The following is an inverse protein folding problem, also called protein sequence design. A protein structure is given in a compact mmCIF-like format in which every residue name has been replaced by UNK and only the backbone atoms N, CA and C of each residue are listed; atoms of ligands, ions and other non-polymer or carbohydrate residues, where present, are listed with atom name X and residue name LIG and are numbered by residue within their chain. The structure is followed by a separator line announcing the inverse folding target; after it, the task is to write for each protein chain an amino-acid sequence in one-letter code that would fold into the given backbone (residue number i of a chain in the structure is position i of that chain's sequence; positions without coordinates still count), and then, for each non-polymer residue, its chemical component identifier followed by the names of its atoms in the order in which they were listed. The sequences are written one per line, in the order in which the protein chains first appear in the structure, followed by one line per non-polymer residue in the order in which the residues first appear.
data_IF_550127027149
#
_entry.id   IF_550127027149
#
_cell.length_a   1.000
_cell.length_b   1.000
_cell.length_c   1.000
_cell.angle_alpha   90.00
_cell.angle_beta   90.00
_cell.angle_gamma   90.00
#
_symmetry.space_group_name_H-M   'P 1'
#
loop_
_entity.id
_entity.type
_entity.pdbx_description
1 polymer ?
#
# COMPACT_ATOMS: atom_id res chain seq x y z
N UNK A 1 20.13 -2.69 3.52
CA UNK A 1 19.30 -2.18 4.88
C UNK A 1 18.34 -2.74 4.72
N UNK A 2 17.55 -2.90 6.10
CA UNK A 2 16.29 -3.97 5.90
C UNK A 2 15.30 -2.88 6.29
N UNK A 3 14.14 -3.21 5.28
CA UNK A 3 13.04 -2.04 5.29
C UNK A 3 12.35 -2.51 6.98
N UNK A 4 11.56 -1.67 7.41
CA UNK A 4 10.35 -2.24 8.61
C UNK A 4 9.19 -3.40 8.05
N UNK A 5 8.65 -3.85 8.57
CA UNK A 5 7.58 -4.95 8.58
C UNK A 5 6.29 -5.18 9.11
N UNK A 6 5.31 -5.01 9.25
CA UNK A 6 4.42 -5.29 10.09
C UNK A 6 3.38 -5.86 9.49
N UNK A 7 2.33 -6.70 10.11
CA UNK A 7 0.78 -7.40 9.46
C UNK A 7 -0.27 -7.34 10.04
N UNK A 8 -1.24 -6.23 9.60
CA UNK A 8 -2.26 -5.67 10.14
C UNK A 8 -3.20 -6.35 8.99
N UNK A 9 -4.46 -6.16 9.92
CA UNK A 9 -5.79 -6.71 8.84
C UNK A 9 -6.87 -5.86 8.96
N UNK A 10 -6.91 -4.56 9.18
CA UNK A 10 -7.46 -3.63 9.44
C UNK A 10 -7.36 -2.34 8.35
N UNK A 11 -7.78 -1.32 7.35
CA UNK A 11 -7.43 -0.21 6.98
C UNK A 11 -7.07 0.92 8.21
N UNK A 12 -8.02 0.98 9.62
CA UNK A 12 -7.79 1.58 10.23
C UNK A 12 -6.60 1.54 11.21
N UNK A 13 -6.08 0.26 11.72
CA UNK A 13 -5.03 -0.18 11.60
C UNK A 13 -3.63 0.21 11.16
N UNK A 14 -3.75 0.33 10.11
CA UNK A 14 -2.96 0.78 8.87
C UNK A 14 -2.55 2.13 9.24
N UNK A 15 -3.28 3.06 9.40
CA UNK A 15 -3.45 4.55 9.37
C UNK A 15 -2.66 4.78 10.69
N UNK A 16 -3.32 4.29 12.06
CA UNK A 16 -2.73 4.19 13.34
C UNK A 16 -1.74 4.10 12.95
N UNK A 17 -0.88 3.09 12.74
CA UNK A 17 0.40 2.67 12.43
C UNK A 17 1.38 3.85 11.43
N UNK A 18 0.72 4.46 10.67
CA UNK A 18 1.13 5.66 9.56
C UNK A 18 1.07 6.66 10.70
N UNK A 19 0.43 6.95 11.44
CA UNK A 19 0.54 8.69 12.49
C UNK A 19 1.65 7.82 13.21
N UNK A 20 1.23 6.84 13.92
CA UNK A 20 2.75 6.73 14.85
C UNK A 20 4.15 6.59 13.61
N UNK A 21 4.08 6.24 12.92
CA UNK A 21 5.40 6.83 12.57
C UNK A 21 5.77 7.62 11.14
N UNK A 22 4.84 9.10 11.69
CA UNK A 22 4.98 10.25 10.53
C UNK A 22 4.93 10.36 9.59
N UNK A 23 4.56 9.13 8.45
CA UNK A 23 4.11 9.04 7.49
C UNK A 23 3.85 10.73 6.90
N UNK A 24 4.79 10.97 6.06
CA UNK A 24 4.62 11.65 4.94
C UNK A 24 3.80 11.53 4.01
N UNK A 25 4.17 10.03 3.36
CA UNK A 25 3.84 9.12 2.18
C UNK A 25 3.00 8.10 1.92
N UNK A 26 1.55 7.50 1.69
CA UNK A 26 1.25 6.72 1.84
C UNK A 26 0.84 5.63 0.40
N UNK A 27 1.50 4.91 0.27
CA UNK A 27 1.13 3.98 -0.71
C UNK A 27 0.47 2.82 -0.88
N UNK A 28 -0.79 2.99 -1.12
CA UNK A 28 -2.03 1.49 -0.96
C UNK A 28 -1.76 1.06 -2.17
N UNK A 29 -1.56 -0.46 -2.62
CA UNK A 29 -2.22 -1.39 -3.49
C UNK A 29 -3.45 -1.53 -3.24
N UNK A 30 -4.11 -1.17 -4.95
CA UNK A 30 -5.59 -0.96 -4.82
C UNK A 30 -6.54 -2.31 -4.64
N UNK A 31 -6.15 -3.24 -5.31
CA UNK A 31 -6.94 -4.63 -4.98
C UNK A 31 -5.85 -5.28 -3.95
N UNK A 32 -6.31 -5.62 -2.85
CA UNK A 32 -8.01 -5.82 -2.72
C UNK A 32 -8.20 -5.12 -1.33
N UNK A 33 -7.34 -3.76 -1.11
CA UNK A 33 -7.71 -3.10 0.05
C UNK A 33 -8.71 -1.99 -0.31
N UNK A 34 -8.10 -1.41 -1.42
CA UNK A 34 -9.08 -0.23 -1.49
C UNK A 34 -10.23 -0.75 -2.35
N UNK A 35 -10.60 -1.70 -3.63
CA UNK A 35 -11.54 -2.43 -4.26
C UNK A 35 -10.93 -3.62 -4.73
N UNK A 36 -11.70 -4.88 -4.25
CA UNK A 36 -11.53 -6.17 -4.43
C UNK A 36 -11.29 -6.68 -6.34
N UNK A 37 -11.31 -7.12 -6.59
CA UNK A 37 -10.87 -7.90 -8.21
C UNK A 37 -12.44 -7.90 -8.13
N UNK A 38 -12.60 -7.25 -9.83
CA UNK A 38 -13.90 -8.08 -10.79
C UNK A 38 -15.01 -7.17 -10.05
N UNK A 39 -14.93 -6.28 -9.50
CA UNK A 39 -16.01 -5.20 -8.17
C UNK A 39 -16.28 -4.04 -9.49
N UNK A 40 -17.48 -3.50 -9.59
CA UNK A 40 -18.02 -2.24 -10.48
C UNK A 40 -16.89 -0.94 -10.21
N UNK A 41 -16.90 -0.50 -11.62
CA UNK A 41 -16.64 1.29 -11.50
C UNK A 41 -16.85 1.75 -10.23
N UNK A 42 -18.28 2.32 -9.54
CA UNK A 42 -18.89 2.18 -8.28
C UNK A 42 -18.02 1.91 -7.46
N UNK A 43 -17.70 0.87 -7.32
CA UNK A 43 -17.01 -0.13 -5.68
C UNK A 43 -15.93 0.63 -6.38
N UNK A 44 -14.83 0.83 -7.19
CA UNK A 44 -13.47 1.41 -7.03
C UNK A 44 -13.68 2.60 -6.46
N UNK A 45 -14.71 3.67 -7.13
CA UNK A 45 -14.80 5.66 -6.73
C UNK A 45 -14.96 5.32 -5.48
N UNK A 46 -15.74 4.55 -4.57
CA UNK A 46 -16.47 4.40 -3.05
C UNK A 46 -15.14 4.11 -2.90
N UNK A 47 -14.86 2.71 -2.81
CA UNK A 47 -13.47 2.57 -2.24
C UNK A 47 -12.15 3.56 -1.81
N UNK A 48 -11.37 4.10 -2.89
CA UNK A 48 -11.06 5.19 -3.21
C UNK A 48 -11.17 6.32 -1.93
N UNK A 49 -12.26 7.06 -2.13
CA UNK A 49 -13.46 8.07 -1.43
C UNK A 49 -13.30 7.55 0.03
N UNK A 50 -13.56 6.24 0.35
CA UNK A 50 -13.40 5.86 1.80
C UNK A 50 -11.99 6.03 2.38
N UNK A 51 -11.07 5.40 1.73
CA UNK A 51 -9.62 5.55 1.44
C UNK A 51 -8.93 7.04 1.93
N UNK A 52 -9.39 7.75 1.05
CA UNK A 52 -9.10 9.38 1.42
C UNK A 52 -9.85 9.89 2.62
N UNK A 53 -10.78 9.88 2.84
CA UNK A 53 -11.68 10.22 3.58
C UNK A 53 -10.71 10.15 5.25
N UNK A 54 -9.93 8.50 4.97
CA UNK A 54 -9.76 8.23 6.50
C UNK A 54 -8.14 8.68 6.64
N UNK A 55 -7.48 8.76 5.26
CA UNK A 55 -5.60 9.38 5.08
C UNK A 55 -5.99 10.79 5.45
N UNK A 56 -7.10 11.09 5.75
CA UNK A 56 -7.10 12.79 5.76
C UNK A 56 -6.52 13.12 6.90
N UNK A 57 -7.37 12.37 8.46
CA UNK A 57 -7.69 12.12 9.48
C UNK A 57 -5.60 12.09 9.95
N UNK A 58 -4.71 11.54 9.26
CA UNK A 58 -3.79 11.03 9.41
C UNK A 58 -2.53 12.38 9.33
N UNK A 59 -2.33 12.91 10.96
CA UNK A 59 -1.44 14.19 10.62
C UNK A 59 0.16 14.52 9.92
N UNK A 60 -0.07 15.37 9.39
CA UNK A 60 1.47 15.56 8.40
C UNK A 60 1.48 14.74 7.15
N UNK A 61 0.50 13.92 6.68
CA UNK A 61 0.57 13.46 5.67
C UNK A 61 0.51 13.93 4.42
N UNK A 62 1.36 13.66 3.67
CA UNK A 62 1.08 14.73 2.44
C UNK A 62 0.57 14.35 1.05
N UNK A 63 0.96 13.14 0.68
CA UNK A 63 0.85 12.48 -0.19
C UNK A 63 -0.03 11.05 -0.14
N UNK A 64 -1.30 10.82 -0.81
CA UNK A 64 -1.73 9.28 -1.12
C UNK A 64 -1.64 8.94 -1.99
N UNK A 65 -0.58 7.94 -2.06
CA UNK A 65 -1.03 7.42 -3.82
C UNK A 65 -1.34 5.85 -3.73
N UNK A 66 -2.52 6.00 -4.67
CA UNK A 66 -2.60 4.19 -5.27
C UNK A 66 -2.42 3.90 -6.48
N UNK A 67 -1.53 2.75 -6.20
CA UNK A 67 -0.53 2.03 -7.00
C UNK A 67 -1.12 0.64 -7.48
N UNK A 68 -1.56 0.62 -8.87
CA UNK A 68 -1.94 -0.96 -9.30
C UNK A 68 -1.51 -1.02 -10.36
N UNK A 69 -1.38 -2.59 -10.78
CA UNK A 69 -0.73 -3.24 -11.92
C UNK A 69 -1.65 -3.30 -12.70
N UNK A 70 -2.89 -3.33 -12.47
CA UNK A 70 -4.37 -3.33 -13.45
C UNK A 70 -4.23 -1.76 -14.28
N UNK A 71 -4.95 -2.31 -15.40
CA UNK A 71 -5.24 -0.82 -16.24
C UNK A 71 -6.34 -0.38 -15.74
N UNK A 72 -6.77 -0.67 -14.89
CA UNK A 72 -8.63 -0.32 -13.93
C UNK A 72 -7.83 1.39 -13.68
N UNK A 73 -8.90 2.11 -13.80
CA UNK A 73 -8.83 3.69 -13.56
C UNK A 73 -10.10 4.00 -12.59
N UNK A 74 -9.83 4.87 -11.45
CA UNK A 74 -11.17 5.45 -10.66
C UNK A 74 -11.72 6.35 -11.82
N UNK A 75 -13.19 6.84 -11.81
CA UNK A 75 -13.79 7.88 -12.74
C UNK A 75 -13.44 8.92 -12.85
N UNK A 76 -12.86 9.33 -11.65
CA UNK A 76 -12.53 10.87 -10.81
C UNK A 76 -11.04 10.76 -9.74
N UNK A 77 -10.42 11.29 -9.72
CA UNK A 77 -9.43 11.30 -7.97
C UNK A 77 -9.59 12.47 -7.24
N UNK A 78 -11.09 12.98 -6.45
CA UNK A 78 -11.26 13.75 -5.50
C UNK A 78 -10.46 14.16 -4.43
N UNK A 79 -9.39 15.04 -4.68
CA UNK A 79 -8.65 15.22 -3.47
C UNK A 79 -9.59 16.68 -2.97
N UNK A 80 -10.00 15.96 -1.62
CA UNK A 80 -10.39 17.31 -0.80
C UNK A 80 -9.42 18.72 -0.18
N UNK A 81 -9.32 18.78 0.68
CA UNK A 81 -8.28 19.76 1.74
C UNK A 81 -7.31 19.04 2.38
N UNK A 82 -7.14 17.25 1.45
CA UNK A 82 -6.23 16.72 3.04
C UNK A 82 -5.00 16.74 1.91
N UNK A 83 -4.24 15.09 1.69
CA UNK A 83 -3.10 15.01 1.29
C UNK A 83 -3.49 14.96 -0.22
N UNK A 84 -2.23 15.25 -1.10
CA UNK A 84 -2.63 14.99 -2.87
C UNK A 84 -2.66 13.63 -3.00
N UNK A 85 -4.10 13.53 -3.14
CA UNK A 85 -4.28 12.03 -4.28
C UNK A 85 -3.60 11.78 -5.32
N UNK A 86 -2.75 10.54 -5.65
CA UNK A 86 -2.33 10.19 -6.89
C UNK A 86 -2.88 8.77 -7.19
N UNK A 87 -3.26 8.87 -8.73
CA UNK A 87 -4.04 7.24 -8.86
C UNK A 87 -2.52 6.95 -10.01
N UNK A 88 -1.81 5.35 -9.70
CA UNK A 88 -1.23 4.96 -10.98
C UNK A 88 -1.46 3.60 -11.37
N UNK A 89 -2.09 3.76 -12.61
CA UNK A 89 -2.78 2.25 -13.20
C UNK A 89 -1.71 2.12 -14.11
N UNK A 90 -1.36 0.52 -14.17
CA UNK A 90 -0.32 -0.29 -14.95
C UNK A 90 1.42 0.57 -14.47
N UNK A 91 0.64 0.38 -13.00
CA UNK A 91 2.20 0.66 -12.62
C UNK A 91 3.82 -0.10 -12.58
N UNK A 92 3.39 -1.06 -12.90
CA UNK A 92 4.83 -2.31 -13.11
C UNK A 92 5.56 -2.25 -12.13
N UNK A 93 4.86 -2.45 -10.92
CA UNK A 93 5.37 -3.15 -9.61
C UNK A 93 5.88 -4.02 -9.60
N UNK A 94 7.11 -4.77 -9.07
CA UNK A 94 8.08 -3.93 -8.38
C UNK A 94 8.59 -3.07 -9.18
N UNK A 95 9.23 -3.54 -10.90
CA UNK A 95 10.20 -2.72 -11.93
C UNK A 95 10.52 -1.11 -11.15
N UNK A 96 8.95 -0.59 -12.37
CA UNK A 96 8.94 0.68 -12.28
C UNK A 96 8.93 1.58 -10.90
N UNK A 97 9.94 2.19 -10.51
CA UNK A 97 10.19 2.88 -9.52
C UNK A 97 10.10 4.76 -9.80
N UNK A 98 10.42 5.17 -10.78
CA UNK A 98 10.24 6.38 -11.17
C UNK A 98 9.00 7.30 -10.85
N UNK A 99 8.07 6.95 -11.04
CA UNK A 99 6.76 7.89 -10.55
C UNK A 99 6.64 7.74 -8.65
N UNK A 100 7.58 7.43 -8.25
CA UNK A 100 7.32 7.45 -6.86
C UNK A 100 8.91 8.96 -6.46
N UNK A 101 9.66 8.91 -6.76
CA UNK A 101 10.57 9.40 -6.38
C UNK A 101 10.76 10.40 -5.64
N UNK A 102 9.89 11.57 -6.15
CA UNK A 102 9.62 12.50 -5.71
C UNK A 102 8.64 12.58 -4.07
N UNK A 103 8.36 11.72 -3.96
CA UNK A 103 7.03 11.22 -3.05
C UNK A 103 7.88 12.23 -1.84
N UNK A 104 7.34 12.96 -0.35
CA UNK A 104 7.89 12.59 0.38
C UNK A 104 8.66 11.49 1.12
N UNK A 105 9.02 11.92 2.44
CA UNK A 105 9.50 10.98 3.52
C UNK A 105 9.37 11.27 5.06
N UNK A 106 9.59 10.53 5.55
CA UNK A 106 8.92 8.92 5.48
C UNK A 106 7.92 8.45 4.96
N UNK A 107 8.26 7.41 4.65
CA UNK A 107 6.94 6.99 3.26
C UNK A 107 6.73 5.24 3.61
N UNK A 108 5.34 4.69 3.42
CA UNK A 108 5.14 3.63 3.73
C UNK A 108 4.58 2.91 2.02
N UNK A 109 4.50 1.52 1.76
CA UNK A 109 3.79 0.65 1.17
C UNK A 109 3.04 0.06 1.72
N UNK A 110 1.93 -0.32 1.34
CA UNK A 110 0.41 -1.06 1.88
C UNK A 110 0.30 -1.43 1.28
N UNK A 111 0.03 -2.78 1.03
CA UNK A 111 -0.02 -4.09 0.02
C UNK A 111 -0.27 -5.76 0.61
N UNK A 112 -0.70 -6.48 0.32
CA UNK A 112 -0.93 -8.39 0.79
C UNK A 112 0.18 -8.72 -0.45
N UNK A 113 1.07 -8.78 -1.42
CA UNK A 113 1.96 -9.03 -1.83
C UNK A 113 3.74 -8.70 -1.65
N UNK A 114 4.13 -8.93 -0.53
CA UNK A 114 5.53 -9.14 -0.39
C UNK A 114 6.50 -9.03 -1.43
N UNK A 115 6.15 -9.88 -2.44
CA UNK A 115 7.22 -10.24 -3.71
C UNK A 115 6.59 -8.70 -4.88
N UNK A 116 5.87 -8.22 -4.49
CA UNK A 116 5.40 -6.66 -5.34
C UNK A 116 5.86 -5.27 -4.60
N UNK A 117 4.78 -5.53 -3.81
CA UNK A 117 4.71 -4.17 -2.99
C UNK A 117 5.39 -4.16 -1.70
N UNK A 118 6.22 -5.04 -1.28
CA UNK A 118 7.10 -5.16 -0.61
C UNK A 118 8.68 -5.06 -1.11
N UNK A 119 8.73 -5.53 -2.12
CA UNK A 119 9.68 -5.32 -2.89
C UNK A 119 9.96 -4.00 -3.50
N UNK A 120 8.58 -3.34 -3.97
CA UNK A 120 8.62 -1.72 -4.61
C UNK A 120 8.56 -1.18 -2.78
N UNK A 121 8.83 -0.80 -1.47
CA UNK A 121 8.72 -0.54 0.00
C UNK A 121 10.57 -0.44 0.03
N UNK A 122 11.24 -1.73 -0.36
CA UNK A 122 12.62 -1.92 -0.14
C UNK A 122 13.31 -1.17 -0.91
N UNK A 123 12.92 -0.91 -2.36
CA UNK A 123 13.47 -0.23 -3.40
C UNK A 123 13.61 1.07 -2.97
N UNK A 124 12.17 1.91 -2.80
CA UNK A 124 12.02 3.31 -2.34
C UNK A 124 12.68 3.69 -1.37
N UNK A 125 13.04 2.43 -0.10
CA UNK A 125 13.59 2.71 1.18
C UNK A 125 12.59 3.16 2.03
N UNK A 126 11.28 2.73 1.97
CA UNK A 126 9.63 2.76 2.53
C UNK A 126 9.41 1.95 3.62
N UNK A 127 8.89 1.78 4.58
CA UNK A 127 8.38 0.93 5.33
C UNK A 127 7.27 0.26 4.30
N UNK A 128 7.54 -1.50 4.69
CA UNK A 128 6.37 -2.04 4.28
C UNK A 128 4.81 -2.84 5.37
N UNK A 129 3.84 -1.91 5.13
CA UNK A 129 2.87 -2.46 6.09
C UNK A 129 1.70 -3.71 5.10
N UNK A 130 2.18 -4.92 5.62
CA UNK A 130 1.75 -5.99 4.80
C UNK A 130 0.32 -5.93 5.36
N UNK A 131 -0.61 -5.80 4.72
CA UNK A 131 -2.13 -6.14 4.78
C UNK A 131 -2.52 -7.50 4.36
N UNK A 132 -3.38 -8.13 5.31
CA UNK A 132 -3.30 -9.86 5.01
C UNK A 132 -5.06 -9.50 4.80
N UNK A 133 -5.52 -9.29 3.95
CA UNK A 133 -7.30 -9.76 4.23
C UNK A 133 -7.74 -11.04 4.68
N UNK A 134 -8.94 -11.60 5.07
CA UNK A 134 -9.38 -12.73 5.60
C UNK A 134 -9.37 -13.76 4.57
N UNK A 135 -9.06 -14.89 4.29
CA UNK A 135 -8.68 -15.75 3.20
C UNK A 135 -10.00 -15.79 2.05
N UNK A 136 -11.34 -15.55 2.73
CA UNK A 136 -12.38 -15.71 2.31
C UNK A 136 -12.62 -15.40 0.55
N UNK A 137 -11.76 -13.91 0.31
CA UNK A 137 -11.92 -12.57 -0.41
C UNK A 137 -10.46 -12.89 -1.57
N UNK A 138 -9.81 -14.10 -1.66
CA UNK A 138 -8.82 -13.95 -2.55
C UNK A 138 -9.19 -14.85 -3.77
N UNK A 139 -8.84 -14.32 -5.10
CA UNK A 139 -8.71 -15.39 -6.21
C UNK A 139 -7.45 -16.35 -6.20
N UNK A 140 -7.58 -17.96 -7.23
CA UNK A 140 -6.41 -18.82 -7.02
C UNK A 140 -5.47 -18.13 -7.54
N UNK A 141 -5.40 -17.01 -8.27
CA UNK A 141 -3.92 -16.26 -9.16
C UNK A 141 -3.02 -16.22 -7.67
N UNK A 142 -3.38 -14.93 -7.26
CA UNK A 142 -3.01 -14.06 -6.07
C UNK A 142 -2.22 -15.02 -4.69
N UNK A 143 -3.46 -16.20 -4.92
CA UNK A 143 -3.02 -16.76 -3.76
C UNK A 143 -1.53 -17.84 -4.06
N UNK A 144 -0.91 -18.34 -4.90
CA UNK A 144 -0.02 -18.88 -5.76
C UNK A 144 1.25 -18.06 -5.64
N UNK A 145 1.13 -16.42 -5.69
CA UNK A 145 1.31 -15.49 -5.79
C UNK A 145 2.58 -14.87 -4.04
N UNK A 146 1.42 -15.37 -3.33
CA UNK A 146 1.57 -14.75 -2.09
C UNK A 146 2.95 -16.17 -1.47
N UNK A 147 3.03 -17.40 -1.95
CA UNK A 147 3.89 -18.41 -1.43
C UNK A 147 5.41 -17.91 -1.67
N UNK A 148 5.37 -17.26 -3.06
CA UNK A 148 6.63 -16.77 -3.59
C UNK A 148 7.13 -16.02 -2.82
N UNK A 149 6.59 -14.44 -2.64
CA UNK A 149 6.62 -14.15 -1.48
C UNK A 149 7.41 -14.15 -0.10
N UNK A 150 7.02 -15.54 0.83
CA UNK A 150 7.23 -15.73 1.88
C UNK A 150 8.94 -16.07 1.84
N UNK A 151 9.61 -16.00 0.77
CA UNK A 151 10.88 -16.98 0.63
C UNK A 151 11.92 -15.71 0.81
N UNK A 152 11.15 -14.82 -0.08
CA UNK A 152 12.03 -13.39 0.13
C UNK A 152 12.01 -12.36 1.02
N UNK A 153 10.73 -13.03 1.91
CA UNK A 153 10.91 -11.64 2.89
C UNK A 153 11.57 -11.89 4.01
N UNK A 154 12.48 -13.01 4.24
CA UNK A 154 14.04 -12.53 5.33
C UNK A 154 15.08 -11.66 4.93
N UNK A 155 14.91 -11.78 3.64
CA UNK A 155 16.20 -11.26 3.16
C UNK A 155 16.02 -9.46 2.88
N UNK A 156 14.63 -9.55 2.73
CA UNK A 156 14.31 -7.94 2.60
C UNK A 156 13.61 -6.73 3.85
N UNK A 157 13.51 -7.57 4.73
CA UNK A 157 12.64 -7.26 6.32
C UNK A 157 13.45 -7.32 7.24
N UNK A 158 13.75 -6.57 8.42
CA UNK A 158 13.92 -7.50 9.59
C UNK A 158 12.15 -7.28 10.07
N UNK A 159 11.67 -8.14 11.37
CA UNK A 159 10.96 -8.10 12.18
C UNK A 159 10.95 -6.65 12.83
N UNK A 160 9.66 -5.80 12.92
CA UNK A 160 9.88 -4.65 13.91
C UNK A 160 10.57 -4.84 15.63
N UNK A 161 9.59 -6.36 15.72
CA UNK A 161 10.44 -6.39 17.02
C UNK A 161 11.94 -6.71 17.33
N UNK A 162 13.19 -6.71 16.49
CA UNK A 162 14.16 -6.25 16.73
C UNK A 162 14.78 -5.44 16.86
N UNK A 163 14.12 -4.68 16.81
CA UNK A 163 15.17 -3.36 16.96
C UNK A 163 15.19 -2.34 18.05
N UNK A 164 14.49 -2.83 18.91
CA UNK A 164 14.22 -2.50 20.67
C UNK A 164 15.55 -3.63 21.22
N UNK A 165 16.06 -4.17 20.68
CA UNK A 165 17.31 -5.22 21.41
C UNK A 165 18.69 -4.41 20.92
#
# INVERSE_FOLDING_TARGET
MKAAYECLGRLDDVLRRAGELQARTIIFDVEPLVASWDTSQRALDEGLARVLRRTSAVPGLQVVCFSTNSVRRPSAINGGSGPRAIYLASARKPIRTAPYREFPRPGFVVGDQVATDGVLAWRLGYGFLHYQPSHAQVPAGPRLLGYCGQLIRPLLFTPEQDRQR
#
